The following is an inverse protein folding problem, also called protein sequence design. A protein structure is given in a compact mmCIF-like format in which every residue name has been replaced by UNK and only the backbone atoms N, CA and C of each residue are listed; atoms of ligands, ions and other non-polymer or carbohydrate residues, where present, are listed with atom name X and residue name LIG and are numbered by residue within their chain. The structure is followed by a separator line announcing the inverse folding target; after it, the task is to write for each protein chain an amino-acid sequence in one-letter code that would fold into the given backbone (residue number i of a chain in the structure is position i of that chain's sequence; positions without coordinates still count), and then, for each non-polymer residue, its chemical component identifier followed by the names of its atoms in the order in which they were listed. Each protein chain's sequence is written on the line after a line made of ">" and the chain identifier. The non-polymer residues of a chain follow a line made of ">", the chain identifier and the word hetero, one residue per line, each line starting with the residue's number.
data_IF_595528516923
#
_entry.id   IF_595528516923
#
_cell.length_a   1.000
_cell.length_b   1.000
_cell.length_c   1.000
_cell.angle_alpha   90.00
_cell.angle_beta   90.00
_cell.angle_gamma   90.00
#
_symmetry.space_group_name_H-M   'P 1'
#
loop_
_entity.id
_entity.type
_entity.pdbx_description
1 polymer ?
#
# COMPACT_ATOMS: atom_id res chain seq x y z
N UNK A 1 -8.06 -12.43 0.73
CA UNK A 1 -8.98 -11.48 1.18
C UNK A 1 -10.50 -12.24 1.34
N UNK A 2 -11.24 -12.35 0.28
CA UNK A 2 -12.66 -12.91 0.19
C UNK A 2 -12.52 -13.93 0.77
N UNK A 3 -11.75 -15.18 1.25
CA UNK A 3 -11.95 -16.05 2.31
C UNK A 3 -11.33 -15.70 3.48
N UNK A 4 -10.56 -14.60 3.84
CA UNK A 4 -10.60 -14.51 5.30
C UNK A 4 -12.11 -13.20 5.56
N UNK A 5 -12.93 -12.75 4.86
CA UNK A 5 -13.78 -12.46 5.06
C UNK A 5 -15.30 -12.72 4.89
N UNK A 6 -15.07 -14.38 4.49
CA UNK A 6 -15.98 -15.49 4.73
C UNK A 6 -15.92 -16.54 5.86
N UNK A 7 -14.47 -15.84 6.22
CA UNK A 7 -14.34 -16.92 7.76
C UNK A 7 -14.67 -16.01 9.20
N UNK A 8 -14.61 -14.39 8.78
CA UNK A 8 -14.75 -13.71 9.73
C UNK A 8 -16.59 -13.56 9.78
N UNK A 9 -17.26 -13.89 8.44
CA UNK A 9 -18.86 -13.44 8.79
C UNK A 9 -19.43 -14.27 9.98
N UNK A 10 -20.50 -13.78 10.15
CA UNK A 10 -21.15 -12.24 9.94
C UNK A 10 -20.83 -11.36 10.80
N UNK A 11 -19.92 -11.29 11.70
CA UNK A 11 -19.05 -9.81 12.39
C UNK A 11 -18.72 -9.05 11.50
N UNK A 12 -17.61 -9.60 10.42
CA UNK A 12 -17.00 -8.65 9.46
C UNK A 12 -17.24 -9.14 8.09
N UNK A 13 -18.78 -8.15 7.41
CA UNK A 13 -18.99 -8.32 6.20
C UNK A 13 -18.48 -7.56 5.16
N UNK A 14 -18.19 -8.15 3.96
CA UNK A 14 -17.71 -7.40 2.97
C UNK A 14 -18.33 -6.65 2.02
N UNK A 15 -17.95 -5.15 1.82
CA UNK A 15 -18.62 -4.72 0.96
C UNK A 15 -18.05 -4.07 -0.14
N UNK A 16 -18.67 -4.44 -1.01
CA UNK A 16 -18.10 -4.07 -2.64
C UNK A 16 -18.61 -2.31 -2.68
N UNK A 17 -17.44 -1.95 -3.60
CA UNK A 17 -17.69 -0.09 -3.74
C UNK A 17 -18.86 -0.14 -5.05
N UNK A 18 -19.52 0.75 -5.11
CA UNK A 18 -20.45 1.36 -6.11
C UNK A 18 -20.15 1.31 -7.37
N UNK A 19 -20.64 0.97 -8.15
CA UNK A 19 -20.12 0.89 -9.73
C UNK A 19 -19.74 2.22 -10.24
N UNK A 20 -20.11 3.35 -9.65
CA UNK A 20 -20.16 4.75 -10.07
C UNK A 20 -18.77 5.47 -9.67
N UNK A 21 -18.34 4.59 -8.60
CA UNK A 21 -17.27 4.91 -8.28
C UNK A 21 -15.81 3.90 -8.84
N UNK A 22 -16.15 3.54 -9.59
CA UNK A 22 -14.80 3.04 -11.34
C UNK A 22 -13.90 4.03 -10.92
N UNK A 23 -14.61 5.27 -12.04
CA UNK A 23 -13.53 5.89 -12.56
C UNK A 23 -12.84 6.59 -11.38
N UNK A 24 -11.23 6.75 -12.05
CA UNK A 24 -10.00 7.08 -11.25
C UNK A 24 -9.83 8.34 -11.81
N UNK A 25 -9.19 9.69 -11.38
CA UNK A 25 -8.99 10.73 -11.97
C UNK A 25 -7.41 11.00 -11.65
N UNK A 26 -6.88 11.93 -12.63
CA UNK A 26 -5.82 12.18 -12.23
C UNK A 26 -5.48 13.66 -12.49
N UNK A 27 -5.00 14.45 -11.63
CA UNK A 27 -4.72 16.10 -12.14
C UNK A 27 -3.89 16.05 -12.95
N UNK A 28 -4.16 17.23 -14.05
CA UNK A 28 -3.45 17.71 -15.14
C UNK A 28 -3.80 19.43 -15.07
N UNK A 29 -3.45 20.14 -15.19
CA UNK A 29 -3.73 21.50 -15.52
C UNK A 29 -4.71 22.02 -15.44
N UNK A 30 -4.81 22.23 -13.57
CA UNK A 30 -6.17 22.84 -12.56
C UNK A 30 -6.78 22.08 -12.76
N UNK A 31 -7.14 20.67 -13.36
CA UNK A 31 -8.18 20.09 -13.40
C UNK A 31 -7.64 18.40 -13.72
N UNK A 32 -9.27 17.73 -13.00
CA UNK A 32 -8.85 16.49 -12.95
C UNK A 32 -9.61 15.78 -14.19
N UNK A 33 -8.87 15.02 -14.72
CA UNK A 33 -9.25 13.78 -15.87
C UNK A 33 -9.53 12.43 -15.69
N UNK A 34 -10.37 12.16 -16.07
CA UNK A 34 -10.69 10.43 -16.01
C UNK A 34 -9.48 9.69 -16.81
N UNK A 35 -9.20 8.88 -15.94
CA UNK A 35 -7.90 7.77 -16.36
C UNK A 35 -8.82 6.80 -17.48
N UNK A 36 -8.39 6.43 -18.72
CA UNK A 36 -8.96 5.98 -19.67
C UNK A 36 -9.32 4.67 -19.48
N UNK A 37 -10.27 3.92 -19.71
CA UNK A 37 -11.15 2.65 -19.00
C UNK A 37 -10.77 1.83 -20.79
N UNK A 38 -11.17 2.09 -21.47
CA UNK A 38 -11.02 1.22 -23.10
C UNK A 38 -10.20 1.93 -23.59
N UNK A 39 -10.01 1.41 -25.03
CA UNK A 39 -9.01 2.11 -26.11
C UNK A 39 -9.12 3.16 -26.61
N UNK A 40 -10.12 3.37 -27.11
CA UNK A 40 -10.84 4.39 -27.41
C UNK A 40 -10.67 5.72 -26.51
N UNK A 41 -10.84 5.62 -25.52
CA UNK A 41 -10.76 6.50 -23.99
C UNK A 41 -9.56 6.84 -24.14
N UNK A 42 -8.41 5.86 -24.63
CA UNK A 42 -6.61 6.25 -24.68
C UNK A 42 -6.79 6.79 -25.53
N UNK A 43 -7.19 6.56 -26.93
CA UNK A 43 -6.82 7.38 -27.76
C UNK A 43 -7.34 8.73 -27.98
N UNK A 44 -8.47 9.15 -27.19
CA UNK A 44 -9.20 10.67 -27.23
C UNK A 44 -8.12 11.65 -26.01
N UNK A 45 -7.97 10.53 -24.70
CA UNK A 45 -7.18 10.94 -23.82
C UNK A 45 -6.71 12.63 -23.53
N UNK A 46 -6.45 13.32 -23.45
CA UNK A 46 -5.24 14.42 -23.55
C UNK A 46 -4.47 14.00 -22.43
N UNK A 47 -4.70 12.93 -21.73
CA UNK A 47 -3.10 12.84 -20.61
C UNK A 47 -2.17 11.96 -21.24
N UNK A 48 -1.74 11.43 -22.70
CA UNK A 48 -0.93 10.92 -23.13
C UNK A 48 -0.64 11.65 -24.13
N UNK A 49 0.59 11.99 -24.74
CA UNK A 49 0.78 12.24 -26.06
C UNK A 49 0.75 11.32 -27.27
N UNK A 50 0.80 12.15 -28.36
CA UNK A 50 0.44 11.32 -29.52
C UNK A 50 1.23 10.25 -29.87
N UNK A 51 2.61 10.73 -29.81
CA UNK A 51 4.08 9.85 -29.78
C UNK A 51 3.77 8.55 -28.92
N UNK A 52 4.14 8.94 -27.67
CA UNK A 52 3.56 7.82 -26.60
C UNK A 52 2.16 6.80 -27.17
N UNK A 53 1.23 7.68 -27.33
CA UNK A 53 -0.05 6.60 -27.66
C UNK A 53 0.91 5.47 -28.71
N UNK A 54 1.18 6.03 -30.17
CA UNK A 54 1.66 5.10 -31.07
C UNK A 54 2.73 4.30 -30.72
N UNK A 55 3.57 4.72 -29.62
CA UNK A 55 4.83 3.64 -28.66
C UNK A 55 3.67 2.96 -27.81
N UNK A 56 2.69 2.82 -27.56
CA UNK A 56 2.31 1.75 -26.60
C UNK A 56 1.70 0.68 -27.98
N UNK A 57 1.54 0.93 -29.35
CA UNK A 57 1.30 0.11 -30.23
C UNK A 57 2.63 -0.69 -30.68
N UNK A 58 3.17 -0.38 -30.52
CA UNK A 58 4.63 -0.91 -30.75
C UNK A 58 5.45 -1.76 -29.87
N UNK A 59 4.89 -1.72 -28.20
CA UNK A 59 4.94 -2.16 -26.88
C UNK A 59 5.23 -3.50 -27.23
N UNK A 60 4.52 -4.92 -27.98
CA UNK A 60 4.73 -6.02 -28.08
C UNK A 60 5.72 -6.57 -28.56
N UNK A 61 6.61 -5.37 -29.60
CA UNK A 61 7.94 -5.52 -30.36
C UNK A 61 9.21 -5.34 -29.81
N UNK A 62 8.59 -4.61 -28.44
CA UNK A 62 10.17 -3.77 -27.65
C UNK A 62 10.77 -5.30 -26.81
N UNK A 63 12.04 -5.27 -27.05
CA UNK A 63 13.20 -6.14 -26.44
C UNK A 63 12.81 -6.31 -24.73
N UNK A 64 12.92 -7.13 -24.36
CA UNK A 64 12.89 -7.59 -22.81
C UNK A 64 13.92 -6.67 -22.25
N UNK A 65 14.11 -6.00 -20.92
CA UNK A 65 15.00 -5.94 -20.43
C UNK A 65 15.74 -7.00 -19.87
N UNK A 66 17.02 -6.91 -19.08
CA UNK A 66 18.19 -7.71 -18.89
C UNK A 66 18.47 -7.58 -17.40
N UNK A 67 18.16 -6.19 -16.97
CA UNK A 67 18.43 -5.40 -15.71
C UNK A 67 17.38 -5.90 -14.74
N UNK A 68 18.09 -6.38 -13.83
CA UNK A 68 17.16 -7.17 -12.71
C UNK A 68 16.69 -6.18 -12.03
N UNK A 69 17.18 -4.80 -11.91
CA UNK A 69 17.27 -3.60 -10.92
C UNK A 69 16.93 -2.81 -11.17
N UNK A 70 16.03 -2.67 -12.73
CA UNK A 70 15.58 -1.90 -13.60
C UNK A 70 14.14 -0.77 -12.74
N UNK A 71 14.34 0.17 -12.70
CA UNK A 71 13.61 0.72 -11.98
C UNK A 71 12.27 0.69 -12.59
N UNK A 72 10.98 1.28 -11.97
CA UNK A 72 9.65 1.18 -12.72
C UNK A 72 9.63 2.71 -13.19
N UNK A 73 10.11 3.57 -13.19
CA UNK A 73 10.64 5.07 -14.22
C UNK A 73 10.88 4.26 -15.83
N UNK A 74 12.18 3.79 -15.29
CA UNK A 74 12.87 3.53 -16.49
C UNK A 74 12.29 2.47 -17.70
N UNK A 75 11.81 1.10 -17.21
CA UNK A 75 11.01 0.28 -17.50
C UNK A 75 9.53 0.94 -18.01
N UNK A 76 9.20 2.20 -17.57
CA UNK A 76 8.12 2.68 -18.27
C UNK A 76 8.23 3.38 -19.51
N UNK A 77 9.11 4.44 -18.97
CA UNK A 77 9.98 5.09 -20.23
C UNK A 77 10.51 4.35 -21.37
N UNK A 78 10.66 2.94 -21.16
CA UNK A 78 11.54 2.21 -22.08
C UNK A 78 10.42 1.21 -23.33
N UNK A 79 9.29 1.46 -22.46
CA UNK A 79 8.31 0.76 -23.29
C UNK A 79 7.23 1.54 -24.06
N UNK A 80 6.51 2.23 -22.73
CA UNK A 80 5.35 3.09 -22.63
C UNK A 80 5.62 4.49 -23.13
N UNK A 81 6.51 5.36 -22.42
CA UNK A 81 7.16 6.40 -23.20
C UNK A 81 7.08 7.37 -21.75
N UNK A 82 7.28 8.23 -21.95
CA UNK A 82 7.50 9.63 -21.34
C UNK A 82 6.34 10.19 -20.52
N UNK A 83 5.08 10.83 -21.17
CA UNK A 83 3.76 10.83 -20.87
C UNK A 83 3.27 9.94 -20.20
N UNK A 84 3.11 8.54 -20.45
CA UNK A 84 2.77 7.39 -19.47
C UNK A 84 3.28 7.48 -17.89
N UNK A 85 4.33 7.98 -18.18
CA UNK A 85 5.65 7.66 -17.04
C UNK A 85 4.80 8.86 -15.76
N UNK A 86 4.47 9.95 -16.57
CA UNK A 86 4.50 10.67 -16.13
C UNK A 86 2.65 11.01 -15.66
N UNK A 87 1.92 11.26 -16.19
CA UNK A 87 0.77 10.83 -16.16
C UNK A 87 -0.12 9.80 -15.70
N UNK A 88 0.69 8.54 -15.71
CA UNK A 88 -0.30 7.84 -15.25
C UNK A 88 0.87 6.60 -13.77
N UNK A 89 1.89 6.55 -14.25
CA UNK A 89 2.99 5.22 -13.55
C UNK A 89 3.13 6.18 -12.34
N UNK A 90 3.74 7.59 -12.31
CA UNK A 90 4.03 8.42 -11.24
C UNK A 90 2.85 8.15 -10.04
N UNK A 91 1.68 8.85 -10.60
CA UNK A 91 0.75 9.40 -9.60
C UNK A 91 -0.07 8.33 -9.40
N UNK A 92 0.23 7.21 -9.96
CA UNK A 92 -0.07 5.83 -9.28
C UNK A 92 0.62 5.93 -8.03
N UNK A 93 2.01 5.23 -8.06
CA UNK A 93 3.24 4.74 -7.69
C UNK A 93 3.35 6.17 -6.16
N UNK A 94 3.32 7.54 -6.84
CA UNK A 94 3.39 8.75 -5.30
C UNK A 94 1.91 8.40 -4.62
N UNK A 95 1.11 8.26 -5.35
CA UNK A 95 -0.25 7.05 -4.54
C UNK A 95 -0.25 5.95 -3.30
N UNK A 96 0.39 5.24 -4.06
CA UNK A 96 0.38 4.04 -3.33
C UNK A 96 1.74 3.77 -2.54
N UNK A 97 2.77 4.03 -3.28
CA UNK A 97 4.06 4.23 -2.09
C UNK A 97 4.25 5.30 -1.95
N UNK A 98 3.51 6.69 -2.02
CA UNK A 98 4.26 8.03 -1.70
C UNK A 98 5.72 8.37 -2.40
N UNK A 99 6.20 7.02 -3.48
CA UNK A 99 7.36 6.85 -3.99
C UNK A 99 8.03 7.05 -4.83
N UNK A 100 9.09 7.68 -5.14
CA UNK A 100 9.50 8.17 -6.52
C UNK A 100 9.70 6.48 -7.69
N UNK A 101 9.41 6.46 -8.68
CA UNK A 101 8.86 5.49 -9.61
C UNK A 101 10.72 5.05 -10.06
N UNK A 102 11.24 6.43 -9.96
CA UNK A 102 12.81 6.40 -10.75
C UNK A 102 13.84 5.58 -9.38
N UNK A 103 13.75 5.58 -8.53
CA UNK A 103 13.78 4.60 -7.11
C UNK A 103 13.37 3.17 -7.23
N UNK A 104 12.20 3.34 -7.30
CA UNK A 104 11.59 1.78 -6.56
C UNK A 104 11.64 0.81 -7.98
N UNK A 105 12.32 -0.53 -7.59
CA UNK A 105 12.80 -1.32 -8.48
C UNK A 105 11.85 -2.55 -8.61
N UNK A 106 11.63 -2.70 -10.02
CA UNK A 106 10.25 -3.33 -10.62
C UNK A 106 10.02 -4.39 -10.01
N UNK A 107 10.80 -5.57 -9.98
CA UNK A 107 10.77 -6.98 -9.15
C UNK A 107 9.69 -7.11 -8.08
N UNK A 108 10.44 -6.20 -7.11
CA UNK A 108 9.84 -5.85 -5.70
C UNK A 108 8.97 -4.87 -5.92
N UNK A 109 8.36 -4.08 -6.12
CA UNK A 109 7.55 -2.51 -6.08
C UNK A 109 5.74 -3.75 -6.91
N UNK A 110 6.46 -3.77 -7.80
CA UNK A 110 5.67 -4.31 -8.90
C UNK A 110 5.75 -5.58 -9.97
N UNK A 111 5.89 -6.85 -8.64
CA UNK A 111 6.29 -8.04 -9.19
C UNK A 111 5.51 -8.85 -10.61
N UNK A 112 4.48 -8.55 -10.36
CA UNK A 112 3.42 -9.40 -11.51
C UNK A 112 3.70 -8.13 -12.70
N UNK A 113 4.12 -7.15 -12.72
CA UNK A 113 4.37 -6.08 -13.78
C UNK A 113 5.55 -6.47 -14.57
N UNK A 114 6.62 -6.93 -13.37
CA UNK A 114 8.02 -7.65 -13.80
C UNK A 114 7.97 -8.71 -14.49
N UNK A 115 6.96 -9.84 -13.93
CA UNK A 115 6.71 -11.14 -14.51
C UNK A 115 5.78 -11.39 -15.93
N UNK A 116 4.98 -9.99 -15.93
CA UNK A 116 4.64 -10.46 -17.37
C UNK A 116 5.76 -10.28 -18.59
N UNK A 117 6.54 -9.11 -18.63
CA UNK A 117 8.11 -8.91 -19.30
C UNK A 117 8.66 -9.85 -18.94
N UNK A 118 9.15 -10.64 -18.26
CA UNK A 118 10.13 -11.30 -17.76
C UNK A 118 9.58 -13.07 -18.90
N UNK A 119 8.19 -13.42 -18.22
CA UNK A 119 7.39 -14.51 -18.95
C UNK A 119 7.30 -14.63 -20.35
N UNK A 120 7.00 -13.30 -21.10
CA UNK A 120 5.72 -13.16 -22.38
C UNK A 120 6.74 -12.03 -23.03
N UNK A 121 7.46 -11.64 -22.96
CA UNK A 121 8.15 -10.43 -23.34
C UNK A 121 7.65 -9.11 -23.45
N UNK A 122 6.39 -9.23 -23.36
CA UNK A 122 5.76 -7.55 -23.12
C UNK A 122 4.58 -8.16 -22.42
N UNK A 123 3.90 -6.66 -21.93
CA UNK A 123 2.77 -6.69 -20.79
C UNK A 123 1.47 -6.78 -21.74
N UNK A 124 1.59 -6.19 -23.07
CA UNK A 124 0.70 -6.49 -23.89
C UNK A 124 -0.06 -8.36 -24.48
N UNK A 125 1.21 -8.64 -24.50
CA UNK A 125 1.07 -9.90 -24.96
C UNK A 125 0.92 -10.42 -23.71
N UNK A 126 1.10 -10.66 -22.98
CA UNK A 126 1.12 -10.97 -21.57
C UNK A 126 0.05 -11.23 -21.11
N UNK A 127 -0.57 -10.07 -20.77
CA UNK A 127 -1.79 -9.57 -20.79
C UNK A 127 -3.00 -10.55 -21.79
N UNK A 128 -3.29 -10.62 -22.85
CA UNK A 128 -3.69 -11.48 -23.58
C UNK A 128 -3.23 -12.85 -23.31
N UNK A 129 -2.19 -13.36 -23.13
CA UNK A 129 -2.10 -14.79 -22.62
C UNK A 129 -2.47 -15.13 -21.90
N UNK A 130 -2.85 -14.51 -20.80
CA UNK A 130 -3.16 -14.69 -19.48
C UNK A 130 -4.38 -14.59 -19.24
N UNK A 131 -5.24 -14.11 -20.00
CA UNK A 131 -6.63 -13.55 -20.17
C UNK A 131 -6.92 -14.91 -20.68
N UNK A 132 -6.23 -15.71 -21.69
CA UNK A 132 -6.61 -16.98 -22.21
C UNK A 132 -6.53 -17.92 -21.41
N UNK A 133 -5.79 -17.74 -20.58
CA UNK A 133 -5.72 -19.38 -19.39
C UNK A 133 -6.52 -19.43 -18.36
N UNK A 134 -7.34 -21.28 -18.77
CA UNK A 134 -8.42 -21.01 -17.92
C UNK A 134 -7.81 -20.65 -16.11
N UNK A 135 -8.99 -20.27 -15.86
CA UNK A 135 -9.14 -19.41 -13.90
C UNK A 135 -9.42 -21.13 -13.22
N UNK A 136 -8.59 -20.86 -12.44
CA UNK A 136 -9.02 -21.71 -11.13
C UNK A 136 -10.08 -21.34 -10.38
N UNK A 137 -10.58 -21.97 -9.39
CA UNK A 137 -11.92 -21.48 -8.90
C UNK A 137 -11.84 -20.18 -7.71
N UNK A 138 -10.38 -20.11 -7.19
CA UNK A 138 -10.22 -19.14 -6.60
C UNK A 138 -9.31 -17.84 -7.23
N UNK A 139 -9.06 -18.14 -8.45
CA UNK A 139 -9.17 -16.94 -8.94
C UNK A 139 -10.41 -16.36 -9.89
N UNK A 140 -11.23 -16.96 -10.49
CA UNK A 140 -12.54 -16.85 -10.67
C UNK A 140 -13.20 -16.00 -9.87
N UNK A 141 -12.91 -16.46 -8.12
CA UNK A 141 -13.40 -15.42 -7.41
C UNK A 141 -12.62 -14.07 -6.90
N UNK A 142 -11.40 -13.66 -7.77
CA UNK A 142 -10.62 -12.90 -7.43
C UNK A 142 -11.52 -12.04 -8.63
N UNK A 143 -11.85 -10.74 -8.33
CA UNK A 143 -13.11 -10.11 -8.87
C UNK A 143 -11.63 -8.57 -8.91
N UNK A 144 -12.30 -7.78 -9.99
CA UNK A 144 -11.67 -6.53 -9.73
C UNK A 144 -12.37 -5.38 -9.30
N UNK A 145 -13.09 -5.69 -8.28
CA UNK A 145 -13.74 -4.93 -7.49
C UNK A 145 -13.10 -4.02 -6.09
N UNK A 146 -13.30 -2.97 -6.05
CA UNK A 146 -12.78 -2.23 -4.92
C UNK A 146 -13.72 -2.71 -3.52
N UNK A 147 -12.78 -3.26 -2.55
CA UNK A 147 -14.30 -3.96 -0.97
C UNK A 147 -13.91 -2.97 0.25
N UNK A 148 -14.73 -3.46 1.16
CA UNK A 148 -13.96 -2.62 2.29
C UNK A 148 -14.73 -3.46 3.15
N UNK A 149 -14.80 -3.25 4.48
CA UNK A 149 -15.49 -4.15 5.47
C UNK A 149 -16.54 -3.36 5.54
N UNK A 150 -18.02 -4.03 6.10
CA UNK A 150 -18.92 -2.69 6.24
C UNK A 150 -18.96 -2.07 7.49
N UNK A 151 -19.29 -1.09 8.06
CA UNK A 151 -18.80 -0.24 8.64
C UNK A 151 -17.39 0.44 9.08
N UNK A 152 -16.64 0.09 8.62
CA UNK A 152 -15.43 0.41 8.69
C UNK A 152 -14.06 -0.51 8.31
N UNK A 153 -12.90 -0.06 8.07
CA UNK A 153 -11.76 -1.23 7.98
C UNK A 153 -11.32 -1.31 9.49
N UNK A 154 -11.25 -0.99 10.27
CA UNK A 154 -11.44 -0.97 11.46
C UNK A 154 -11.76 -2.27 11.96
N UNK A 155 -13.33 -2.50 11.51
CA UNK A 155 -14.45 -3.71 11.86
C UNK A 155 -13.49 -5.05 11.55
N UNK A 156 -12.49 -4.80 10.58
CA UNK A 156 -11.73 -6.36 10.25
C UNK A 156 -10.34 -7.08 11.10
N UNK A 157 -10.46 -5.85 11.94
CA UNK A 157 -9.21 -5.97 12.92
C UNK A 157 -9.94 -5.55 14.05
N UNK A 158 -11.19 -5.55 14.63
CA UNK A 158 -11.98 -6.32 15.65
C UNK A 158 -12.47 -7.34 15.35
N UNK A 159 -12.96 -7.66 14.53
CA UNK A 159 -12.94 -9.28 14.25
C UNK A 159 -11.99 -10.34 14.15
N UNK A 160 -10.80 -9.64 13.88
CA UNK A 160 -9.72 -10.38 13.67
C UNK A 160 -9.47 -10.72 15.10
N UNK A 161 -9.47 -9.73 15.96
CA UNK A 161 -8.91 -9.97 17.61
C UNK A 161 -9.98 -10.67 18.27
N UNK A 162 -10.80 -10.69 17.77
CA UNK A 162 -12.03 -11.64 19.11
C UNK A 162 -11.86 -12.55 18.26
N UNK A 163 -11.62 -13.30 17.35
CA UNK A 163 -11.21 -14.55 16.72
C UNK A 163 -10.01 -15.19 17.20
N UNK A 164 -8.82 -14.50 17.48
CA UNK A 164 -7.78 -15.05 18.20
C UNK A 164 -8.32 -15.01 19.44
N UNK A 165 -9.08 -14.30 20.44
CA UNK A 165 -9.29 -14.10 21.77
C UNK A 165 -8.59 -12.66 22.04
N UNK A 166 -9.07 -11.92 22.58
CA UNK A 166 -8.98 -11.04 23.32
C UNK A 166 -7.92 -11.04 24.36
N UNK A 167 -8.02 -12.60 25.33
CA UNK A 167 -7.11 -12.37 26.66
C UNK A 167 -5.76 -13.20 25.88
N UNK A 168 -5.58 -13.73 24.32
CA UNK A 168 -4.16 -13.89 24.12
C UNK A 168 -3.62 -12.70 23.19
N UNK A 169 -4.37 -11.86 23.62
CA UNK A 169 -3.83 -10.26 23.01
C UNK A 169 -2.68 -9.34 24.49
N UNK A 170 -2.21 -8.97 24.21
CA UNK A 170 -1.03 -8.38 24.88
C UNK A 170 -0.97 -6.69 24.46
N UNK A 171 -1.65 -5.88 24.95
CA UNK A 171 -1.32 -4.56 24.63
C UNK A 171 -0.82 -3.83 25.02
N UNK A 172 -0.30 -2.69 24.52
CA UNK A 172 0.88 -1.67 25.55
C UNK A 172 1.73 -2.53 25.81
N UNK A 173 2.55 -3.66 25.69
CA UNK A 173 3.98 -4.39 25.71
C UNK A 173 5.36 -3.45 24.82
N UNK A 174 5.96 -2.96 26.08
CA UNK A 174 6.96 -1.93 25.63
C UNK A 174 8.13 -2.39 25.85
N UNK A 175 9.11 -2.11 24.69
CA UNK A 175 10.49 -2.38 24.50
C UNK A 175 10.90 -4.12 24.76
N UNK A 176 10.08 -4.73 24.02
CA UNK A 176 10.16 -6.16 23.33
C UNK A 176 11.55 -6.43 23.11
N UNK A 177 11.67 -7.52 23.48
CA UNK A 177 13.49 -8.16 23.16
C UNK A 177 13.15 -9.54 23.28
N UNK A 178 13.69 -10.23 22.22
CA UNK A 178 14.17 -11.59 22.01
C UNK A 178 15.63 -12.00 22.56
N UNK A 179 15.48 -13.25 22.94
CA UNK A 179 16.27 -14.15 23.43
C UNK A 179 16.33 -15.69 22.61
N UNK A 180 17.19 -16.08 22.46
CA UNK A 180 17.30 -17.54 21.13
C UNK A 180 17.13 -18.48 22.28
N UNK A 181 16.82 -19.32 21.97
CA UNK A 181 16.76 -20.92 22.76
C UNK A 181 18.38 -21.52 22.81
N UNK A 182 18.84 -21.83 23.90
CA UNK A 182 20.36 -22.44 23.96
C UNK A 182 20.29 -23.88 23.28
N UNK A 183 19.57 -24.54 22.80
CA UNK A 183 19.53 -26.07 22.54
C UNK A 183 18.23 -25.99 21.99
N UNK A 184 18.36 -26.79 20.95
CA UNK A 184 17.43 -27.17 19.87
C UNK A 184 15.62 -27.20 20.00
N UNK A 185 15.64 -27.72 20.62
CA UNK A 185 14.35 -28.35 21.89
C UNK A 185 13.99 -27.14 22.39
N UNK A 186 14.53 -25.87 22.82
CA UNK A 186 14.34 -24.71 23.73
C UNK A 186 13.38 -23.60 23.44
N UNK A 187 13.07 -22.96 24.53
CA UNK A 187 12.20 -21.68 23.79
C UNK A 187 12.43 -20.50 23.92
N UNK A 188 12.26 -19.99 22.73
CA UNK A 188 12.47 -18.31 22.43
C UNK A 188 11.81 -17.60 24.34
N UNK A 189 12.53 -16.54 24.56
CA UNK A 189 12.35 -16.01 25.59
C UNK A 189 12.02 -14.76 24.89
N UNK A 190 10.76 -13.55 25.01
CA UNK A 190 10.31 -12.66 25.00
C UNK A 190 10.14 -11.67 25.88
N UNK A 191 10.92 -10.86 26.60
CA UNK A 191 11.10 -9.87 27.47
C UNK A 191 10.33 -8.54 27.18
N UNK A 192 9.44 -8.24 28.11
CA UNK A 192 8.54 -6.62 28.30
C UNK A 192 8.31 -6.35 28.93
N UNK A 193 8.06 -5.02 28.90
CA UNK A 193 7.61 -4.13 29.86
C UNK A 193 5.82 -4.08 29.60
N UNK A 194 5.15 -4.12 30.53
CA UNK A 194 3.52 -4.32 30.73
C UNK A 194 2.84 -3.55 32.03
N UNK A 195 2.35 -2.45 31.86
CA UNK A 195 1.50 -1.58 33.04
C UNK A 195 3.29 -1.10 33.97
N UNK A 196 4.15 -1.08 33.63
CA UNK A 196 4.96 -0.66 34.24
C UNK A 196 5.59 -1.40 34.59
N UNK A 197 5.47 -2.84 34.24
CA UNK A 197 6.63 -4.27 35.45
C UNK A 197 6.86 -5.15 34.34
N UNK A 198 8.41 -5.38 34.28
CA UNK A 198 8.87 -6.49 33.98
C UNK A 198 7.87 -8.23 33.40
N UNK A 199 7.26 -7.97 32.20
CA UNK A 199 6.85 -9.54 31.86
C UNK A 199 7.86 -10.67 30.70
N UNK A 200 7.58 -11.42 30.70
CA UNK A 200 8.40 -12.83 30.29
C UNK A 200 7.24 -13.51 29.40
N UNK A 201 7.23 -14.30 28.30
CA UNK A 201 6.58 -15.10 27.36
C UNK A 201 7.52 -15.94 26.85
N UNK A 202 7.47 -16.99 26.60
CA UNK A 202 8.18 -18.34 26.55
C UNK A 202 7.21 -18.80 24.27
N UNK A 203 7.89 -18.84 24.00
CA UNK A 203 7.26 -19.46 22.56
C UNK A 203 8.12 -20.81 21.63
N UNK A 204 7.61 -21.95 21.32
CA UNK A 204 8.52 -22.34 20.26
C UNK A 204 8.96 -21.77 19.01
N UNK A 205 8.28 -20.70 18.70
CA UNK A 205 8.12 -19.98 17.43
C UNK A 205 8.10 -18.72 17.49
N UNK A 206 8.43 -17.40 17.12
CA UNK A 206 7.96 -16.63 16.88
C UNK A 206 8.73 -15.61 15.17
N UNK A 207 7.25 -15.31 15.21
CA UNK A 207 7.11 -14.07 13.98
C UNK A 207 7.03 -12.89 14.34
N UNK A 208 7.45 -11.88 13.90
CA UNK A 208 8.11 -10.76 13.99
C UNK A 208 7.34 -9.87 12.93
N UNK A 209 6.55 -9.31 13.23
CA UNK A 209 5.67 -8.25 12.58
C UNK A 209 5.62 -6.43 12.59
N UNK A 210 7.04 -5.95 13.31
CA UNK A 210 7.25 -4.48 13.37
C UNK A 210 7.97 -4.17 12.64
N UNK A 211 8.10 -2.74 12.35
CA UNK A 211 8.73 -2.07 11.10
C UNK A 211 10.23 -2.92 11.29
N UNK A 212 11.15 -2.43 10.27
CA UNK A 212 12.39 -2.89 9.74
C UNK A 212 13.32 -2.39 11.12
N UNK A 213 12.71 -0.46 11.14
CA UNK A 213 13.83 0.01 12.02
C UNK A 213 13.72 0.02 13.69
N UNK A 214 12.35 -1.20 13.68
CA UNK A 214 12.54 -1.61 15.29
C UNK A 214 13.39 -2.77 15.86
N UNK A 215 14.00 -3.36 14.51
CA UNK A 215 14.81 -4.93 14.68
C UNK A 215 16.03 -4.56 15.69
N UNK A 216 17.11 -3.52 15.50
CA UNK A 216 17.74 -3.89 16.48
C UNK A 216 18.26 -3.82 18.24
N UNK A 217 16.41 -2.66 18.55
CA UNK A 217 16.21 -3.19 19.89
C UNK A 217 15.42 -4.43 20.13
N UNK A 218 14.74 -5.46 19.29
CA UNK A 218 13.90 -6.63 19.12
C UNK A 218 15.26 -7.47 19.44
N UNK A 219 15.93 -7.88 18.16
CA UNK A 219 16.98 -9.03 18.08
C UNK A 219 18.30 -8.59 18.60
N UNK A 220 18.71 -8.33 19.87
CA UNK A 220 20.02 -7.69 20.32
C UNK A 220 21.12 -8.93 20.20
N UNK A 221 20.89 -10.02 19.45
CA UNK A 221 21.39 -11.34 19.84
C UNK A 221 22.00 -11.23 18.04
N UNK A 222 21.11 -10.93 17.34
CA UNK A 222 21.94 -11.00 16.24
C UNK A 222 23.00 -10.14 15.51
N UNK A 223 23.63 -10.79 14.52
CA UNK A 223 24.48 -10.24 13.90
C UNK A 223 24.18 -8.42 13.30
N UNK A 224 25.01 -7.70 14.04
CA UNK A 224 24.59 -6.33 14.01
C UNK A 224 24.48 -5.82 12.54
N UNK A 225 25.26 -6.28 10.83
CA UNK A 225 25.54 -6.08 10.04
C UNK A 225 24.29 -6.60 9.12
N UNK A 226 23.74 -7.53 9.11
CA UNK A 226 22.61 -8.06 9.32
C UNK A 226 21.22 -7.27 9.35
N UNK A 227 21.46 -6.93 10.90
CA UNK A 227 20.32 -5.96 11.63
C UNK A 227 20.10 -4.87 11.35
N UNK A 228 21.31 -4.32 10.83
CA UNK A 228 21.26 -2.71 10.09
C UNK A 228 21.36 -2.82 8.63
N UNK A 229 21.45 -3.95 8.10
CA UNK A 229 20.93 -4.07 6.46
C UNK A 229 19.50 -3.94 6.09
N UNK A 230 18.54 -4.74 7.29
CA UNK A 230 17.32 -4.97 7.34
C UNK A 230 16.96 -3.54 8.17
N UNK A 231 17.41 -3.41 8.67
CA UNK A 231 16.79 -1.58 9.19
C UNK A 231 16.99 -0.33 9.02
N UNK A 232 17.96 -0.02 7.80
CA UNK A 232 18.16 0.95 6.64
C UNK A 232 17.16 1.15 5.48
N UNK A 233 15.88 0.27 5.91
CA UNK A 233 14.56 0.41 4.98
C UNK A 233 14.25 1.58 4.78
N UNK A 234 14.16 2.45 3.51
CA UNK A 234 13.90 3.87 3.86
C UNK A 234 12.06 3.19 4.16
N UNK A 235 10.99 4.66 4.58
CA UNK A 235 9.61 4.72 4.76
C UNK A 235 9.87 6.14 4.37
N UNK A 236 8.64 6.44 3.54
CA UNK A 236 8.13 7.36 3.48
C UNK A 236 7.30 7.79 4.05
N UNK A 237 7.10 9.11 4.69
CA UNK A 237 6.29 9.50 5.51
C UNK A 237 4.94 10.50 4.90
N UNK A 238 3.86 10.18 5.30
CA UNK A 238 2.87 11.07 4.87
C UNK A 238 2.30 11.60 5.94
N UNK A 239 1.61 12.72 5.72
CA UNK A 239 0.41 13.42 6.28
C UNK A 239 -0.89 13.26 5.62
N UNK A 240 -2.09 12.84 6.14
CA UNK A 240 -3.38 12.27 5.51
C UNK A 240 -4.21 13.11 6.69
N UNK A 241 -5.41 13.73 5.80
CA UNK A 241 -6.27 14.43 6.61
C UNK A 241 -7.50 13.96 5.82
N UNK A 242 -8.08 13.49 6.96
CA UNK A 242 -9.61 13.33 6.87
C UNK A 242 -10.57 14.49 7.14
N UNK A 243 -11.18 14.50 6.38
CA UNK A 243 -12.64 15.82 5.60
C UNK A 243 -13.83 15.44 5.81
N UNK A 244 -14.61 15.75 6.73
CA UNK A 244 -16.03 15.50 6.84
C UNK A 244 -16.84 16.26 5.76
N UNK A 245 -17.90 16.41 5.47
CA UNK A 245 -18.42 17.77 5.32
C UNK A 245 -20.18 17.46 4.85
N UNK A 246 -20.99 18.05 5.93
CA UNK A 246 -22.21 17.90 5.69
C UNK A 246 -23.40 18.07 4.74
N UNK A 247 -22.64 19.21 3.41
CA UNK A 247 -23.10 19.54 2.30
C UNK A 247 -21.81 19.29 1.20
N UNK A 248 -22.42 19.18 0.11
CA UNK A 248 -21.37 19.55 -1.36
C UNK A 248 -22.11 19.95 -2.31
N UNK A 249 -22.85 21.02 -1.60
CA UNK A 249 -23.50 22.16 -2.56
C UNK A 249 -23.91 21.64 -3.81
N UNK A 250 -24.41 20.09 -3.90
CA UNK A 250 -25.19 19.42 -4.87
C UNK A 250 -23.80 18.85 -6.11
N UNK A 251 -22.24 18.86 -5.14
CA UNK A 251 -21.10 18.21 -6.35
C UNK A 251 -21.24 16.97 -5.92
N UNK A 252 -21.21 16.15 -7.37
CA UNK A 252 -21.04 14.77 -6.98
C UNK A 252 -19.53 14.11 -7.64
N UNK A 253 -19.06 13.30 -6.72
CA UNK A 253 -18.01 13.23 -6.71
C UNK A 253 -17.88 11.24 -7.09
N UNK A 254 -18.55 11.28 -8.07
CA UNK A 254 -18.35 9.67 -9.18
C UNK A 254 -17.45 9.53 -9.43
N UNK A 255 -16.44 8.98 -8.52
CA UNK A 255 -14.92 8.35 -8.71
C UNK A 255 -14.57 7.83 -7.35
N UNK A 256 -13.21 6.75 -7.91
CA UNK A 256 -12.77 6.21 -6.61
C UNK A 256 -11.95 7.20 -5.80
N UNK A 257 -11.23 8.03 -6.51
CA UNK A 257 -10.38 9.16 -5.91
C UNK A 257 -9.50 9.54 -7.02
N UNK A 258 -8.90 10.73 -6.73
CA UNK A 258 -7.96 11.69 -8.00
C UNK A 258 -6.50 11.55 -7.27
N UNK A 259 -5.79 11.25 -8.24
CA UNK A 259 -4.36 11.01 -8.22
C UNK A 259 -3.30 12.51 -8.76
N UNK A 260 -2.29 12.61 -7.97
CA UNK A 260 -1.66 14.14 -8.70
C UNK A 260 -0.19 13.88 -8.86
N UNK A 261 0.21 13.88 -10.10
CA UNK A 261 1.44 13.93 -10.85
C UNK A 261 2.66 14.69 -9.84
N UNK A 262 3.62 13.82 -9.30
CA UNK A 262 4.47 14.42 -9.28
C UNK A 262 4.65 16.15 -9.91
N UNK A 263 5.06 15.91 -11.23
CA UNK A 263 5.36 17.13 -11.72
C UNK A 263 4.37 18.32 -11.94
N UNK A 264 3.04 18.11 -11.22
CA UNK A 264 2.56 19.17 -11.10
C UNK A 264 2.46 20.03 -9.73
N UNK A 265 3.67 19.71 -9.25
CA UNK A 265 4.13 20.75 -8.33
C UNK A 265 3.23 20.76 -6.64
N UNK A 266 2.13 20.09 -6.44
CA UNK A 266 1.01 20.46 -5.30
C UNK A 266 2.16 19.22 -4.71
N UNK A 267 1.60 19.85 -3.20
CA UNK A 267 1.52 19.17 -1.93
C UNK A 267 1.09 17.99 -2.05
N UNK A 268 -0.21 17.75 -2.50
CA UNK A 268 -1.22 16.51 -2.53
C UNK A 268 -0.33 15.56 -3.26
N UNK A 269 -0.32 13.91 -2.77
CA UNK A 269 -0.27 13.01 -3.75
C UNK A 269 -1.45 12.59 -3.62
N UNK A 270 -2.68 12.70 -3.66
CA UNK A 270 -4.34 12.12 -4.13
C UNK A 270 -4.94 12.39 -2.69
N UNK A 271 -6.50 12.32 -3.82
CA UNK A 271 -7.43 12.54 -2.61
C UNK A 271 -8.62 11.27 -2.74
N UNK A 272 -8.91 9.96 -2.02
CA UNK A 272 -9.44 8.95 -1.89
C UNK A 272 -11.34 9.86 -1.71
N UNK A 273 -12.22 9.39 -2.53
CA UNK A 273 -13.88 9.38 -2.07
C UNK A 273 -14.29 8.27 -1.32
N UNK A 274 -14.14 8.19 -0.02
CA UNK A 274 -14.73 6.77 0.62
C UNK A 274 -16.30 6.97 0.68
N UNK A 275 -17.14 7.94 0.84
CA UNK A 275 -18.32 8.38 0.24
C UNK A 275 -19.07 7.79 -0.51
N UNK A 276 -17.91 8.10 -1.87
CA UNK A 276 -18.53 7.48 -3.17
C UNK A 276 -18.46 6.20 -3.41
N UNK A 277 -17.54 5.62 -3.01
CA UNK A 277 -17.09 4.37 -2.89
C UNK A 277 -18.09 3.47 -1.74
N UNK A 278 -18.20 3.49 -0.63
CA UNK A 278 -19.16 2.97 0.09
C UNK A 278 -20.33 3.71 0.82
N UNK A 279 -21.69 2.79 0.65
CA UNK A 279 -22.58 3.74 1.62
C UNK A 279 -22.29 3.85 3.17
N UNK A 280 -23.21 4.71 3.38
CA UNK A 280 -23.34 5.00 5.16
C UNK A 280 -21.70 5.65 5.71
N UNK A 281 -20.82 6.11 4.89
CA UNK A 281 -19.47 6.88 5.22
C UNK A 281 -19.53 8.59 5.42
N UNK A 282 -20.97 8.77 5.29
CA UNK A 282 -21.21 10.40 4.97
C UNK A 282 -22.96 10.38 5.19
N UNK A 283 -23.55 11.43 5.91
CA UNK A 283 -24.85 11.97 5.81
C UNK A 283 -25.39 11.95 4.45
N UNK A 284 -26.34 12.17 3.82
CA UNK A 284 -27.36 12.42 2.79
C UNK A 284 -26.77 13.92 2.11
N UNK A 285 -26.53 14.11 1.37
CA UNK A 285 -25.84 15.58 0.60
C UNK A 285 -24.16 15.55 0.89
N UNK A 286 -23.69 14.82 2.45
CA UNK A 286 -22.10 15.43 2.47
C UNK A 286 -21.42 14.44 2.16
N UNK A 287 -19.86 14.33 2.29
CA UNK A 287 -19.10 13.98 1.96
C UNK A 287 -17.79 13.39 2.67
N UNK A 288 -17.35 12.62 2.56
CA UNK A 288 -15.83 12.07 3.21
C UNK A 288 -15.12 11.95 2.18
N UNK A 289 -13.83 12.89 2.59
CA UNK A 289 -12.29 12.73 1.43
C UNK A 289 -11.51 12.00 1.99
N UNK A 290 -10.25 11.78 2.15
CA UNK A 290 -9.03 11.34 2.23
C UNK A 290 -8.18 11.90 1.59
N UNK A 291 -7.29 13.33 2.29
CA UNK A 291 -6.15 13.83 1.47
C UNK A 291 -5.06 13.32 2.00
N UNK A 292 -4.11 13.04 1.14
CA UNK A 292 -2.74 12.24 1.36
C UNK A 292 -1.72 13.55 0.61
N UNK A 293 -0.81 14.10 1.61
CA UNK A 293 0.41 14.66 1.55
C UNK A 293 1.51 14.56 1.94
N UNK A 294 2.83 14.50 1.43
CA UNK A 294 4.37 14.10 1.91
C UNK A 294 4.96 13.25 0.82
N UNK A 295 5.53 12.21 1.05
CA UNK A 295 5.80 11.15 0.45
C UNK A 295 7.42 11.34 0.38
N UNK A 296 7.72 10.54 -0.74
CA UNK A 296 9.43 11.20 -0.91
C UNK A 296 9.61 12.05 -1.39
N UNK A 297 8.89 13.11 -2.06
CA UNK A 297 9.01 14.47 -2.51
C UNK A 297 9.02 15.50 -1.64
N UNK A 298 7.51 15.35 -0.69
CA UNK A 298 7.56 16.36 0.29
C UNK A 298 7.56 16.31 1.49
N UNK A 299 8.60 15.64 1.94
CA UNK A 299 9.31 15.11 3.75
C UNK A 299 8.40 16.02 4.44
N UNK A 300 9.03 17.40 4.46
CA UNK A 300 8.69 18.75 4.78
C UNK A 300 7.82 19.11 5.07
N UNK A 301 6.16 18.29 4.56
CA UNK A 301 4.91 18.47 4.89
C UNK A 301 4.90 18.04 6.06
N UNK A 302 5.49 16.72 6.72
CA UNK A 302 5.49 16.26 8.13
C UNK A 302 5.45 17.46 9.38
N UNK A 303 6.23 18.44 9.50
CA UNK A 303 6.68 19.29 10.10
C UNK A 303 5.62 20.42 10.23
N UNK A 304 4.88 20.51 8.94
CA UNK A 304 3.77 21.46 9.05
C UNK A 304 2.83 21.55 10.65
N UNK A 305 2.63 22.74 10.70
CA UNK A 305 1.63 22.80 12.20
C UNK A 305 -0.53 22.30 11.27
N UNK A 306 -1.12 22.28 12.14
CA UNK A 306 -2.31 21.61 11.55
C UNK A 306 -3.13 22.84 10.79
N UNK A 307 -2.93 24.00 11.25
CA UNK A 307 -3.37 24.98 10.35
C UNK A 307 -2.61 25.28 9.04
N UNK A 308 -1.76 24.91 8.83
CA UNK A 308 -0.64 25.12 7.34
C UNK A 308 -1.46 23.37 6.31
N UNK A 309 -1.88 22.89 7.39
CA UNK A 309 -2.51 21.57 6.55
C UNK A 309 -4.10 21.69 6.39
N UNK A 310 -4.67 22.53 7.27
CA UNK A 310 -5.91 23.31 7.42
C UNK A 310 -5.85 23.98 5.64
N UNK A 311 -5.33 24.64 5.14
CA UNK A 311 -5.11 25.39 4.46
C UNK A 311 -4.71 24.80 2.72
N UNK A 312 -3.58 24.01 3.01
CA UNK A 312 -3.75 22.90 2.07
C UNK A 312 -5.13 22.16 1.53
N UNK A 313 -6.22 21.74 2.86
CA UNK A 313 -7.14 20.98 2.40
C UNK A 313 -8.06 21.98 2.03
N UNK A 314 -8.17 23.19 2.30
CA UNK A 314 -8.63 24.20 1.85
C UNK A 314 -8.91 24.22 0.61
N UNK A 315 -7.47 24.42 -0.35
CA UNK A 315 -7.33 24.74 -1.45
C UNK A 315 -7.90 23.35 -2.15
N UNK A 316 -7.46 21.91 -1.80
CA UNK A 316 -7.90 20.58 -2.18
C UNK A 316 -9.58 21.07 -2.50
N UNK A 317 -10.22 21.55 -1.29
CA UNK A 317 -11.87 21.51 -1.51
C UNK A 317 -12.09 22.63 -2.41
N UNK A 318 -11.92 23.95 -2.51
CA UNK A 318 -12.30 24.85 -3.42
C UNK A 318 -11.11 25.48 -4.83
N UNK A 319 -9.98 24.76 -4.87
CA UNK A 319 -9.67 24.61 -5.94
C UNK A 319 -10.02 23.46 -7.13
N UNK A 320 -9.26 22.41 -6.05
CA UNK A 320 -8.94 20.99 -7.01
C UNK A 320 -10.41 20.48 -7.39
N UNK A 321 -10.93 20.05 -6.07
CA UNK A 321 -12.18 19.69 -5.88
C UNK A 321 -13.68 20.61 -6.38
N UNK A 322 -13.39 22.02 -6.65
CA UNK A 322 -14.19 23.10 -7.00
C UNK A 322 -15.56 23.18 -6.03
N UNK A 323 -15.66 22.93 -5.07
CA UNK A 323 -16.73 23.48 -3.88
C UNK A 323 -16.61 24.77 -3.89
N UNK A 324 -18.13 25.31 -3.76
CA UNK A 324 -17.92 26.39 -3.49
C UNK A 324 -17.44 27.04 -2.09
N UNK A 325 -17.23 28.39 -1.79
CA UNK A 325 -16.22 28.81 -0.75
C UNK A 325 -16.76 28.67 0.46
N UNK A 326 -18.04 28.81 0.65
CA UNK A 326 -18.84 28.44 1.99
C UNK A 326 -19.13 26.84 2.41
N UNK A 327 -18.65 26.40 1.63
CA UNK A 327 -18.59 24.90 2.20
C UNK A 327 -17.73 24.37 2.78
N UNK A 328 -17.74 24.37 4.21
CA UNK A 328 -16.56 24.06 5.11
C UNK A 328 -16.94 22.71 5.78
N UNK A 329 -15.37 21.73 5.73
CA UNK A 329 -15.64 20.88 6.68
C UNK A 329 -16.10 21.27 8.43
N UNK A 330 -16.96 20.35 8.64
CA UNK A 330 -17.61 19.92 9.87
C UNK A 330 -16.88 19.28 10.86
N UNK A 331 -15.69 18.11 9.88
CA UNK A 331 -14.64 17.83 10.79
C UNK A 331 -13.73 17.30 9.85
N UNK A 332 -12.22 17.91 10.75
CA UNK A 332 -10.76 17.55 9.77
C UNK A 332 -10.03 16.63 10.81
N UNK A 333 -9.36 15.98 10.72
CA UNK A 333 -8.88 14.67 11.76
C UNK A 333 -7.24 14.66 10.88
N UNK A 334 -6.51 15.21 11.25
CA UNK A 334 -4.83 15.31 11.06
C UNK A 334 -4.28 13.81 11.36
N UNK A 335 -3.18 13.39 10.54
CA UNK A 335 -2.55 12.26 10.90
C UNK A 335 -0.92 12.57 10.00
N UNK A 336 -0.32 11.91 11.06
CA UNK A 336 1.34 12.01 10.94
C UNK A 336 2.19 10.62 10.54
N UNK A 337 1.86 10.88 9.88
CA UNK A 337 2.92 8.82 9.98
C UNK A 337 4.47 8.42 9.47
N UNK A 338 5.51 10.12 10.04
CA UNK A 338 6.66 9.83 10.00
C UNK A 338 7.59 8.50 9.20
N UNK A 339 7.23 7.13 9.47
CA UNK A 339 7.77 6.20 8.52
C UNK A 339 6.55 5.55 8.42
N UNK A 340 5.82 6.18 7.39
CA UNK A 340 4.43 4.84 6.59
C UNK A 340 4.69 3.98 5.90
N UNK A 341 5.12 4.31 4.48
CA UNK A 341 5.43 2.85 3.61
C UNK A 341 6.40 2.96 3.37
N UNK A 342 7.18 1.86 3.13
CA UNK A 342 8.61 1.34 2.85
C UNK A 342 8.32 0.98 1.31
N UNK A 343 9.73 1.69 1.33
CA UNK A 343 10.14 1.70 -0.05
C UNK A 343 11.42 0.65 -0.96
N UNK A 344 11.10 -0.28 -1.93
CA UNK A 344 11.81 -1.31 -2.16
C UNK A 344 12.21 -0.80 -3.86
N UNK A 345 13.78 -0.24 -3.03
CA UNK A 345 14.51 0.17 -4.45
C UNK A 345 15.53 -0.71 -4.19
N UNK A 346 16.79 -0.36 -4.58
CA UNK A 346 18.13 -1.04 -4.94
C UNK A 346 18.53 -2.03 -3.94
N UNK A 347 18.49 -1.45 -2.73
CA UNK A 347 19.01 -2.14 -1.39
C UNK A 347 18.13 -3.24 -0.52
N UNK A 348 16.86 -3.40 -2.04
CA UNK A 348 16.01 -4.49 -1.38
C UNK A 348 16.56 -5.84 -1.69
N UNK A 349 17.01 -6.18 -2.47
CA UNK A 349 17.94 -7.54 -2.47
C UNK A 349 18.85 -8.06 -1.34
N UNK A 350 19.80 -6.87 -1.02
CA UNK A 350 20.64 -7.23 -0.01
C UNK A 350 19.90 -7.18 1.67
N UNK A 351 18.84 -6.54 1.95
CA UNK A 351 17.74 -6.89 2.73
C UNK A 351 17.21 -7.88 2.66
N UNK A 352 16.49 -8.61 2.14
CA UNK A 352 15.93 -9.98 1.87
C UNK A 352 17.16 -11.16 2.15
N UNK A 353 18.53 -11.45 1.35
CA UNK A 353 19.09 -11.78 1.96
C UNK A 353 20.08 -11.70 3.20
N UNK A 354 20.09 -10.63 4.21
CA UNK A 354 19.82 -10.68 5.23
C UNK A 354 18.68 -11.06 6.18
N UNK A 355 17.76 -10.83 5.83
CA UNK A 355 16.60 -11.67 6.18
C UNK A 355 16.54 -13.26 6.24
N UNK A 356 16.62 -13.24 5.28
CA UNK A 356 17.08 -15.16 5.09
C UNK A 356 18.31 -15.81 5.92
N UNK A 357 19.43 -15.19 6.16
CA UNK A 357 20.65 -15.40 6.96
C UNK A 357 20.25 -15.42 8.06
N UNK A 358 19.62 -13.95 8.56
CA UNK A 358 18.80 -14.18 10.06
C UNK A 358 18.13 -15.68 10.40
N UNK A 359 16.93 -15.84 9.58
CA UNK A 359 16.07 -16.99 9.73
C UNK A 359 16.70 -18.25 9.74
N UNK A 360 17.81 -18.41 8.94
CA UNK A 360 18.53 -19.40 8.98
C UNK A 360 19.16 -19.88 9.75
N UNK A 361 19.91 -18.85 10.47
CA UNK A 361 20.45 -18.77 11.70
C UNK A 361 19.78 -18.56 12.79
N UNK A 362 18.92 -18.51 13.03
CA UNK A 362 17.70 -18.99 14.55
C UNK A 362 16.86 -19.39 14.30
N UNK A 363 16.71 -20.79 14.21
CA UNK A 363 15.57 -22.05 14.07
C UNK A 363 14.18 -21.35 14.75
N UNK A 364 13.13 -21.03 14.40
CA UNK A 364 11.87 -21.12 14.89
C UNK A 364 11.75 -18.96 15.04
N UNK A 365 12.74 -18.36 14.36
CA UNK A 365 12.09 -17.28 13.87
C UNK A 365 11.81 -17.26 12.61
N UNK A 366 10.54 -16.08 12.84
CA UNK A 366 10.10 -15.79 11.31
C UNK A 366 10.42 -14.27 11.16
N UNK A 367 11.17 -13.38 10.08
CA UNK A 367 10.57 -11.77 9.79
C UNK A 367 9.96 -11.17 9.47
N UNK A 368 8.51 -10.89 9.41
CA UNK A 368 7.21 -11.03 8.38
C UNK A 368 7.39 -9.65 8.84
N UNK A 369 5.85 -8.87 8.09
CA UNK A 369 5.58 -7.59 7.94
C UNK A 369 6.09 -6.89 6.76
N UNK A 370 5.80 -5.50 6.41
CA UNK A 370 6.11 -4.69 5.50
C UNK A 370 7.13 -4.74 5.45
N UNK A 371 8.46 -5.42 5.88
CA UNK A 371 9.62 -5.52 5.37
C UNK A 371 9.82 -5.98 3.82
N UNK A 372 9.11 -6.87 3.59
CA UNK A 372 9.65 -7.84 2.41
C UNK A 372 7.87 -8.11 2.21
N UNK A 373 7.49 -9.12 0.63
CA UNK A 373 6.32 -9.39 0.38
C UNK A 373 5.29 -8.33 -0.16
N UNK A 374 5.62 -7.31 -0.46
CA UNK A 374 5.02 -6.48 -0.88
C UNK A 374 3.84 -5.24 0.55
N UNK A 375 3.27 -4.16 0.18
CA UNK A 375 3.14 -3.17 1.15
C UNK A 375 1.78 -3.07 1.62
N UNK A 376 0.71 -3.66 0.87
CA UNK A 376 -1.02 -3.60 0.85
C UNK A 376 -1.60 -4.94 1.69
N UNK A 377 -2.42 -4.14 2.28
CA UNK A 377 -3.27 -5.05 3.22
C UNK A 377 -3.10 -6.76 2.76
N UNK A 378 -3.69 -6.83 1.41
CA UNK A 378 -4.02 -8.19 0.60
C UNK A 378 -2.65 -8.46 0.76
N UNK A 379 -1.14 -8.23 0.43
CA UNK A 379 -0.12 -9.12 0.56
C UNK A 379 0.02 -9.41 1.78
N UNK A 380 -0.43 -8.47 3.02
CA UNK A 380 -0.19 -8.82 4.54
C UNK A 380 -1.00 -10.04 4.79
N UNK A 381 -2.10 -10.26 4.44
CA UNK A 381 -3.28 -11.20 5.06
C UNK A 381 -2.26 -12.52 4.09
N UNK A 382 -1.64 -12.61 2.51
CA UNK A 382 -1.28 -13.82 1.46
C UNK A 382 0.06 -13.68 2.59
N UNK A 383 0.64 -13.22 3.20
CA UNK A 383 2.36 -13.52 3.98
C UNK A 383 1.80 -13.77 5.32
N UNK A 384 0.76 -13.83 5.98
CA UNK A 384 0.23 -14.21 7.35
C UNK A 384 -0.64 -15.56 7.09
N UNK A 385 -0.98 -15.99 6.35
CA UNK A 385 -1.24 -17.00 5.57
C UNK A 385 -0.25 -18.44 5.27
N UNK A 386 0.74 -17.77 4.64
CA UNK A 386 2.05 -18.69 4.19
C UNK A 386 2.68 -18.80 5.61
N UNK A 387 2.98 -18.08 6.48
CA UNK A 387 3.44 -18.06 7.86
C UNK A 387 2.76 -19.42 8.31
N UNK A 388 1.49 -18.84 8.83
CA UNK A 388 0.87 -19.92 9.46
C UNK A 388 0.82 -21.37 8.72
N UNK A 389 0.78 -21.50 7.75
CA UNK A 389 0.56 -23.43 6.69
C UNK A 389 2.27 -23.49 6.90
N UNK A 390 3.38 -22.67 6.78
CA UNK A 390 4.42 -23.25 7.26
C UNK A 390 4.51 -23.84 8.54
N UNK A 391 4.12 -23.02 10.06
CA UNK A 391 4.06 -23.25 11.32
C UNK A 391 3.50 -24.45 11.17
N UNK A 392 2.19 -24.83 11.11
CA UNK A 392 1.15 -25.88 10.97
C UNK A 392 2.21 -27.64 10.53
N UNK A 393 2.77 -27.16 9.38
CA UNK A 393 3.73 -28.32 8.46
C UNK A 393 4.46 -28.60 9.54
N UNK A 394 5.26 -27.40 10.19
CA UNK A 394 6.09 -27.92 11.07
C UNK A 394 5.84 -28.24 12.30
N UNK A 395 4.94 -28.27 12.86
CA UNK A 395 4.50 -28.90 13.88
C UNK A 395 3.60 -30.05 13.77
N UNK A 396 3.23 -30.88 12.54
CA UNK A 396 2.76 -31.55 12.31
C UNK A 396 3.74 -33.04 12.23
#
# INVERSE_FOLDING_TARGET
>A
MAELFDALAPACPLVTARPEAKSRWIWKGDRFHALPSSLLAGLTTPLFSPVDKLRLLGEPFRRRGTDPDETVGALTVRRLGRSFLRNAVDPFLSGVYAGDPMRLVTRFALPRLYALEQTYGSFIRGALKKARQPKTERERRATKQVFAAGGGMERLIEALADRVGRDRIVLEAKHPRLTPPTTPEGLWRIDFEHAGRPATITAQHVVTTCPAYALPELLPFADVEAVQAIASLTYAPIVQAAVCLDDTAGRNFAAFGGLVPSAETQPVLGILFPSSCFAGRAPQGGAVFSVFMGGVHHPELLDLGDEAVADIVDDVLHRMLRLPAEVKPVRLDIFRHCRAIPQYEASTEHRLAAVAALEAAHPGLTLAGNLRDGIGMADRIRQGTAVAQRLVEAFV
#
